data_IF_458288613190
#
_entry.id   IF_458288613190
#
_cell.length_a   1.000
_cell.length_b   1.000
_cell.length_c   1.000
_cell.angle_alpha   90.00
_cell.angle_beta   90.00
_cell.angle_gamma   90.00
#
_symmetry.space_group_name_H-M   'P 1'
#
loop_
_entity.id
_entity.type
_entity.pdbx_description
1 polymer ?
#
# COMPACT_ATOMS: atom_id res chain seq x y z
N UNK A 1 13.91 -17.04 25.36
CA UNK A 1 13.67 -15.70 25.01
C UNK A 1 12.23 -15.73 25.12
N UNK A 2 11.97 -15.06 25.62
CA UNK A 2 9.94 -14.81 25.96
C UNK A 2 8.82 -14.97 24.90
N UNK A 3 8.76 -16.36 24.58
CA UNK A 3 7.33 -15.88 23.63
C UNK A 3 6.61 -14.72 23.37
N UNK A 4 6.52 -13.67 23.82
CA UNK A 4 5.78 -12.53 24.01
C UNK A 4 6.73 -11.61 23.34
N UNK A 5 8.28 -11.49 23.44
CA UNK A 5 9.20 -10.98 23.18
C UNK A 5 9.62 -11.45 21.73
N UNK A 6 9.51 -12.66 21.36
CA UNK A 6 9.28 -13.42 20.07
C UNK A 6 8.18 -13.11 19.16
N UNK A 7 7.15 -12.39 19.71
CA UNK A 7 6.24 -12.47 19.05
C UNK A 7 5.54 -10.77 18.61
N UNK A 8 6.40 -9.88 19.46
CA UNK A 8 6.60 -8.35 19.01
C UNK A 8 7.55 -8.21 17.75
N UNK A 9 9.10 -9.04 17.72
CA UNK A 9 9.79 -9.03 17.16
C UNK A 9 9.59 -9.60 15.40
N UNK A 10 8.26 -10.47 15.74
CA UNK A 10 7.98 -11.13 14.51
C UNK A 10 7.28 -9.93 13.81
N UNK A 11 5.88 -9.33 14.32
CA UNK A 11 5.16 -8.18 14.11
C UNK A 11 5.72 -6.87 13.67
N UNK A 12 6.96 -6.47 14.25
CA UNK A 12 8.19 -5.75 13.89
C UNK A 12 8.92 -5.91 12.34
N UNK A 13 9.09 -6.91 12.36
CA UNK A 13 9.72 -7.44 11.26
C UNK A 13 8.75 -7.89 9.83
N UNK A 14 7.11 -8.26 9.77
CA UNK A 14 6.47 -8.43 9.39
C UNK A 14 5.77 -6.84 9.10
N UNK A 15 5.81 -6.47 9.45
CA UNK A 15 5.50 -4.78 9.42
C UNK A 15 6.52 -3.82 8.16
N UNK A 16 8.18 -3.67 8.64
CA UNK A 16 8.83 -3.83 7.85
C UNK A 16 8.93 -3.85 6.84
N UNK A 17 8.77 -5.55 6.76
CA UNK A 17 8.96 -6.37 5.19
C UNK A 17 7.73 -5.87 4.50
N UNK A 18 6.53 -5.39 5.00
CA UNK A 18 5.76 -4.79 4.02
C UNK A 18 5.36 -3.66 3.61
N UNK A 19 6.12 -2.43 4.63
CA UNK A 19 6.25 -1.47 4.35
C UNK A 19 7.19 -1.09 3.08
N UNK A 20 8.13 -1.86 3.35
CA UNK A 20 9.30 -2.04 2.05
C UNK A 20 8.93 -2.18 0.87
N UNK A 21 7.94 -3.44 0.76
CA UNK A 21 7.57 -3.96 -0.40
C UNK A 21 6.40 -3.55 -1.02
N UNK A 22 5.59 -2.60 0.15
CA UNK A 22 4.67 -2.08 -0.46
C UNK A 22 5.50 -0.44 -1.11
N UNK A 23 6.04 0.39 -0.30
CA UNK A 23 7.09 1.37 -0.85
C UNK A 23 7.38 0.68 -2.70
N UNK A 24 8.55 -0.07 -2.99
CA UNK A 24 8.91 -0.44 -3.50
C UNK A 24 7.53 -0.80 -4.69
N UNK A 25 6.64 -1.65 -4.70
CA UNK A 25 5.58 -1.50 -5.60
C UNK A 25 4.77 0.11 -6.16
N UNK A 26 4.62 0.33 -4.83
CA UNK A 26 4.25 1.45 -5.33
C UNK A 26 4.92 3.11 -6.17
N UNK A 27 6.58 2.90 -6.06
CA UNK A 27 6.97 3.70 -6.80
C UNK A 27 7.37 2.97 -8.61
N UNK A 28 7.51 1.67 -8.21
CA UNK A 28 7.33 1.15 -9.90
C UNK A 28 6.16 1.30 -10.62
N UNK A 29 4.62 1.27 -9.70
CA UNK A 29 3.41 1.99 -10.32
C UNK A 29 3.33 3.43 -10.80
N UNK A 30 4.07 4.11 -9.92
CA UNK A 30 3.47 5.64 -10.19
C UNK A 30 4.57 5.59 -11.40
N UNK A 31 5.58 5.04 -11.57
CA UNK A 31 6.54 5.06 -13.01
C UNK A 31 5.56 4.51 -13.98
N UNK A 32 4.85 3.39 -14.32
CA UNK A 32 4.04 3.13 -14.90
C UNK A 32 2.68 3.66 -15.44
N UNK A 33 2.20 4.83 -14.34
CA UNK A 33 1.62 5.73 -14.46
C UNK A 33 1.83 6.54 -15.19
N UNK A 34 2.92 7.46 -15.20
CA UNK A 34 3.43 8.59 -15.83
C UNK A 34 3.52 8.09 -17.22
N UNK A 35 4.00 7.20 -17.51
CA UNK A 35 4.20 6.31 -18.75
C UNK A 35 3.07 6.35 -19.57
N UNK A 36 2.09 5.59 -18.72
CA UNK A 36 0.57 5.24 -19.37
C UNK A 36 0.21 6.66 -19.65
N UNK A 37 0.09 7.63 -18.82
CA UNK A 37 -0.40 9.12 -19.32
C UNK A 37 0.30 9.53 -20.42
N UNK A 38 1.62 9.62 -21.00
CA UNK A 38 2.47 10.00 -21.42
C UNK A 38 1.93 9.39 -23.05
N UNK A 39 2.02 8.31 -23.24
CA UNK A 39 1.13 7.17 -24.17
C UNK A 39 -0.44 8.00 -24.40
N UNK A 40 -1.15 7.99 -23.53
CA UNK A 40 -2.25 8.21 -23.57
C UNK A 40 -2.15 10.18 -24.27
N UNK A 41 -1.57 10.83 -24.49
CA UNK A 41 -1.36 12.08 -24.82
C UNK A 41 -0.85 12.10 -25.99
N UNK A 42 0.25 10.92 -26.67
CA UNK A 42 0.40 10.71 -27.68
C UNK A 42 -0.23 10.00 -28.87
N UNK A 43 -1.12 9.32 -27.83
CA UNK A 43 -2.39 8.51 -28.83
C UNK A 43 -2.94 8.72 -29.94
N UNK A 44 -2.89 9.01 -30.99
CA UNK A 44 -4.00 9.99 -31.83
C UNK A 44 -5.44 8.75 -32.12
N UNK A 45 -5.07 6.99 -31.74
CA UNK A 45 -5.90 6.05 -32.19
C UNK A 45 -7.00 6.19 -30.77
N UNK A 46 -6.87 6.90 -29.79
CA UNK A 46 -7.67 6.66 -28.84
C UNK A 46 -9.01 7.93 -28.83
N UNK A 47 -10.39 7.83 -28.45
CA UNK A 47 -11.37 8.84 -28.54
C UNK A 47 -10.93 9.17 -26.96
N UNK A 48 -11.48 10.38 -27.21
CA UNK A 48 -11.88 11.79 -25.54
C UNK A 48 -12.35 10.38 -24.80
N UNK A 49 -13.27 9.86 -24.39
CA UNK A 49 -14.02 8.83 -23.57
C UNK A 49 -12.95 8.10 -23.42
N UNK A 50 -12.19 7.64 -24.19
CA UNK A 50 -11.28 6.33 -23.94
C UNK A 50 -10.12 6.93 -22.82
N UNK A 51 -9.58 7.81 -23.35
CA UNK A 51 -8.68 8.64 -22.57
C UNK A 51 -9.38 9.15 -21.29
N UNK A 52 -10.25 9.22 -20.88
CA UNK A 52 -11.01 9.69 -19.95
C UNK A 52 -11.05 8.35 -18.90
N UNK A 53 -12.05 7.02 -19.30
CA UNK A 53 -11.86 5.69 -18.91
C UNK A 53 -10.47 5.67 -18.40
N UNK A 54 -9.42 5.21 -18.98
CA UNK A 54 -8.30 4.71 -18.82
C UNK A 54 -7.65 5.96 -17.17
N UNK A 55 -7.69 7.74 -17.68
CA UNK A 55 -7.39 8.47 -16.51
C UNK A 55 -8.13 7.92 -15.01
N UNK A 56 -9.37 8.04 -15.34
CA UNK A 56 -10.36 7.77 -14.20
C UNK A 56 -9.87 6.10 -13.88
N UNK A 57 -9.75 5.15 -14.15
CA UNK A 57 -9.26 4.39 -13.50
C UNK A 57 -7.59 4.06 -12.87
N UNK A 58 -6.97 5.22 -13.42
CA UNK A 58 -5.39 5.00 -12.74
C UNK A 58 -5.80 6.08 -11.50
N UNK A 59 -6.64 6.85 -11.37
CA UNK A 59 -6.89 7.76 -10.44
C UNK A 59 -7.81 6.19 -9.00
N UNK A 60 -8.38 5.68 -9.44
CA UNK A 60 -9.10 4.46 -8.90
C UNK A 60 -8.35 3.64 -7.97
N UNK A 61 -7.00 3.24 -9.56
CA UNK A 61 -5.92 2.45 -8.66
C UNK A 61 -5.42 2.68 -7.71
N UNK A 62 -4.93 3.89 -8.42
CA UNK A 62 -4.11 5.02 -7.08
C UNK A 62 -4.62 4.79 -5.64
N UNK A 63 -6.18 4.92 -5.71
CA UNK A 63 -6.68 5.66 -4.82
C UNK A 63 -6.93 3.87 -3.69
N UNK A 64 -7.36 2.99 -4.30
CA UNK A 64 -7.33 1.43 -4.01
C UNK A 64 -5.77 1.64 -3.27
N UNK A 65 -4.98 1.60 -3.80
CA UNK A 65 -3.50 1.43 -3.39
C UNK A 65 -3.29 1.57 -2.17
N UNK A 66 -3.87 3.55 -2.10
CA UNK A 66 -3.38 4.43 -0.45
C UNK A 66 -4.36 3.62 0.58
N UNK A 67 -5.59 3.29 -0.01
CA UNK A 67 -6.57 2.59 1.17
C UNK A 67 -6.00 0.91 1.29
N UNK A 68 -5.91 0.67 0.87
CA UNK A 68 -5.04 -0.81 1.35
C UNK A 68 -4.18 -0.90 2.58
N UNK A 69 -3.03 0.53 2.31
CA UNK A 69 -1.89 0.35 3.09
C UNK A 69 -2.57 0.98 4.35
N UNK A 70 -3.54 2.06 4.16
CA UNK A 70 -4.10 2.37 5.54
C UNK A 70 -4.96 1.43 6.02
N UNK A 71 -5.87 0.59 5.14
CA UNK A 71 -6.17 -0.39 6.30
C UNK A 71 -4.85 -1.59 7.04
N UNK A 72 -3.91 -1.68 6.26
CA UNK A 72 -2.45 -2.63 6.90
C UNK A 72 -2.08 -1.98 8.10
N UNK A 73 -2.07 -0.76 7.76
CA UNK A 73 -1.30 -0.27 8.82
C UNK A 73 -2.16 0.12 10.21
N UNK A 74 -3.47 0.36 10.15
CA UNK A 74 -4.25 -0.33 10.88
C UNK A 74 -4.06 -1.13 11.39
N UNK A 75 -4.08 -2.17 11.19
CA UNK A 75 -4.41 -3.35 11.64
C UNK A 75 -2.82 -3.93 12.18
N UNK A 76 -1.77 -3.26 11.77
CA UNK A 76 -0.62 -3.87 12.65
C UNK A 76 -0.68 -3.04 14.12
N UNK A 77 -1.22 -1.90 13.95
CA UNK A 77 -1.36 -0.98 15.24
C UNK A 77 -2.22 -1.96 16.36
N UNK A 78 -3.23 -2.19 15.46
CA UNK A 78 -4.47 -2.91 16.82
C UNK A 78 -3.72 -4.36 17.27
N UNK A 79 -3.09 -4.82 16.46
CA UNK A 79 -1.88 -5.73 16.63
C UNK A 79 -1.18 -6.01 17.79
N UNK A 80 -0.18 -4.11 17.61
CA UNK A 80 0.75 -4.03 18.73
C UNK A 80 0.14 -3.56 20.06
N UNK A 81 -1.35 -2.72 19.69
CA UNK A 81 -1.96 -2.41 20.91
C UNK A 81 -2.66 -3.20 21.94
N UNK A 82 -2.61 -4.33 21.05
CA UNK A 82 -3.39 -5.83 21.80
C UNK A 82 -2.14 -6.27 22.42
N UNK A 83 -1.19 -6.56 21.91
CA UNK A 83 0.15 -7.14 22.66
C UNK A 83 0.80 -5.71 23.64
N UNK A 84 0.72 -4.57 23.81
CA UNK A 84 0.72 -3.68 24.54
C UNK A 84 -0.42 -3.87 26.01
N UNK A 85 -1.20 -4.11 25.36
CA UNK A 85 -2.40 -4.19 26.62
C UNK A 85 -2.08 -5.26 27.22
N UNK A 86 -1.53 -6.83 27.27
CA UNK A 86 -1.31 -7.82 27.68
C UNK A 86 -0.06 -7.58 28.44
N UNK A 87 0.67 -6.52 28.07
CA UNK A 87 1.84 -6.32 29.36
C UNK A 87 1.42 -5.17 30.36
N UNK A 88 0.66 -4.45 30.10
CA UNK A 88 -0.14 -3.76 30.91
C UNK A 88 -0.45 -4.51 32.30
N UNK A 89 -1.22 -5.42 31.86
CA UNK A 89 -2.09 -6.48 32.92
C UNK A 89 -1.18 -6.78 33.48
N UNK A 90 -0.23 -7.17 33.88
CA UNK A 90 0.59 -7.73 34.60
C UNK A 90 1.30 -7.08 35.57
#
# INVERSE_FOLDING_TARGET
MDPKQIAKQMIKFNKTAFDNTFDAMAAVQEQTEKMMAMYLEQAPMLPAEGKKAISDWLKAYKKGRGDFKAAADENFKKVEDFFAGLDKAK
#
